data_IF_174963624927
#
_entry.id   IF_174963624927
#
_cell.length_a   1.000
_cell.length_b   1.000
_cell.length_c   1.000
_cell.angle_alpha   90.00
_cell.angle_beta   90.00
_cell.angle_gamma   90.00
#
_symmetry.space_group_name_H-M   'P 1'
#
loop_
_entity.id
_entity.type
_entity.pdbx_description
1 polymer ?
#
# COMPACT_ATOMS: atom_id res chain seq x y z
N UNK A 1 -2.32 -14.89 0.53
CA UNK A 1 -2.36 -13.48 0.57
C UNK A 1 -3.26 -12.29 1.50
N UNK A 2 -4.70 -12.38 0.83
CA UNK A 2 -5.69 -11.60 1.59
C UNK A 2 -5.77 -11.92 3.06
N UNK A 3 -5.62 -12.71 3.29
CA UNK A 3 -5.55 -13.81 4.83
C UNK A 3 -4.27 -13.05 5.85
N UNK A 4 -3.08 -13.51 5.33
CA UNK A 4 -1.95 -12.50 5.90
C UNK A 4 -2.46 -10.84 6.27
N UNK A 5 -3.08 -10.21 5.17
CA UNK A 5 -3.07 -8.63 4.97
C UNK A 5 -3.86 -8.46 5.87
N UNK A 6 -4.84 -9.24 5.74
CA UNK A 6 -6.25 -8.84 7.19
C UNK A 6 -5.26 -9.01 8.41
N UNK A 7 -4.56 -9.99 8.73
CA UNK A 7 -4.14 -9.91 10.05
C UNK A 7 -3.57 -9.11 10.34
N UNK A 8 -2.03 -8.56 9.88
CA UNK A 8 -1.53 -7.61 9.73
C UNK A 8 -1.62 -6.23 9.97
N UNK A 9 -3.30 -6.23 9.48
CA UNK A 9 -3.93 -4.74 9.84
C UNK A 9 -4.75 -4.89 11.17
N UNK A 10 -5.57 -5.95 11.54
CA UNK A 10 -6.19 -5.91 12.62
C UNK A 10 -4.61 -6.01 14.17
N UNK A 11 -3.61 -6.97 13.79
CA UNK A 11 -2.37 -6.43 14.51
C UNK A 11 -1.79 -5.20 14.77
N UNK A 12 -1.69 -4.12 13.74
CA UNK A 12 -1.75 -2.89 13.77
C UNK A 12 -2.35 -2.74 14.31
N UNK A 13 -3.82 -2.32 14.22
CA UNK A 13 -5.04 -1.72 14.85
C UNK A 13 -5.20 -2.31 16.56
N UNK A 14 -5.20 -3.49 16.65
CA UNK A 14 -4.79 -3.76 17.87
C UNK A 14 -3.54 -3.41 18.83
N UNK A 15 -2.47 -3.04 18.32
CA UNK A 15 -1.09 -2.73 19.14
C UNK A 15 -1.15 -0.74 19.03
N UNK A 16 -1.35 -0.40 18.39
CA UNK A 16 -1.61 1.08 18.41
C UNK A 16 -2.97 1.99 18.94
N UNK A 17 -4.19 1.36 18.29
CA UNK A 17 -5.43 2.27 18.22
C UNK A 17 -5.86 2.05 19.73
N UNK A 18 -5.40 1.11 20.44
CA UNK A 18 -6.04 1.68 21.71
C UNK A 18 -5.33 2.55 22.81
N UNK A 19 -3.54 2.37 22.31
CA UNK A 19 -2.27 3.72 22.67
C UNK A 19 -3.54 4.80 22.57
N UNK A 20 -3.83 5.09 21.81
CA UNK A 20 -4.16 6.21 21.25
C UNK A 20 -5.43 6.88 21.99
N UNK A 21 -6.63 5.99 21.84
CA UNK A 21 -7.71 6.08 22.54
C UNK A 21 -7.74 6.54 23.81
N UNK A 22 -7.04 5.15 24.41
CA UNK A 22 -6.63 5.95 25.99
C UNK A 22 -5.89 7.00 26.22
N UNK A 23 -5.30 7.56 25.70
CA UNK A 23 -4.64 8.80 25.59
C UNK A 23 -5.28 10.25 24.88
N UNK A 24 -6.56 9.44 24.73
CA UNK A 24 -7.23 10.71 24.07
C UNK A 24 -6.55 11.46 23.21
N UNK A 25 -6.01 10.81 22.57
CA UNK A 25 -5.32 11.47 21.15
C UNK A 25 -6.07 11.36 20.18
N UNK A 26 -7.00 12.39 19.58
CA UNK A 26 -8.09 11.69 18.64
C UNK A 26 -7.57 12.43 17.22
N UNK A 27 -6.55 13.48 17.09
CA UNK A 27 -5.73 14.20 16.12
C UNK A 27 -4.77 12.91 15.62
N UNK A 28 -4.06 12.45 16.24
CA UNK A 28 -3.07 11.44 16.02
C UNK A 28 -4.24 10.32 15.55
N UNK A 29 -4.99 9.55 15.96
CA UNK A 29 -5.93 8.59 15.62
C UNK A 29 -6.53 8.83 14.37
N UNK A 30 -6.88 9.92 14.03
CA UNK A 30 -7.43 10.64 12.85
C UNK A 30 -6.47 10.20 11.99
N UNK A 31 -5.01 10.92 12.07
CA UNK A 31 -3.98 10.84 11.06
C UNK A 31 -3.72 9.15 10.95
N UNK A 32 -3.46 8.21 11.57
CA UNK A 32 -3.52 7.21 11.77
C UNK A 32 -4.41 6.35 10.76
N UNK A 33 -5.78 6.59 11.31
CA UNK A 33 -6.85 6.04 10.56
C UNK A 33 -6.63 6.19 9.21
N UNK A 34 -6.41 7.45 8.87
CA UNK A 34 -6.02 7.76 7.37
C UNK A 34 -5.47 7.21 6.52
N UNK A 35 -4.03 7.08 7.36
CA UNK A 35 -2.72 6.60 6.72
C UNK A 35 -3.06 4.78 6.62
N UNK A 36 -3.97 4.44 7.67
CA UNK A 36 -4.14 3.35 7.86
C UNK A 36 -5.36 2.71 6.43
N UNK A 37 -6.00 3.32 6.35
CA UNK A 37 -7.41 3.08 4.96
C UNK A 37 -6.39 3.57 3.55
N UNK A 38 -5.67 4.41 3.48
CA UNK A 38 -5.12 4.49 2.49
C UNK A 38 -4.28 3.09 2.05
N UNK A 39 -3.05 2.46 3.07
CA UNK A 39 -2.88 1.08 2.91
C UNK A 39 -3.77 0.32 2.52
N UNK A 40 -4.68 0.33 3.43
CA UNK A 40 -5.25 -0.74 3.23
C UNK A 40 -6.08 -0.68 1.83
N UNK A 41 -6.83 0.28 1.59
CA UNK A 41 -7.31 0.33 0.15
C UNK A 41 -5.93 0.19 -1.09
N UNK A 42 -4.96 0.39 -0.72
CA UNK A 42 -3.84 0.15 -2.16
C UNK A 42 -3.68 -1.49 -1.92
N UNK A 43 -3.09 -1.51 -1.01
CA UNK A 43 -3.17 -3.43 -0.03
C UNK A 43 -4.33 -4.16 -0.99
N UNK A 44 -5.23 -3.81 -0.44
CA UNK A 44 -6.60 -4.60 -0.63
C UNK A 44 -6.99 -4.55 -2.39
N UNK A 45 -7.10 -3.17 -3.01
CA UNK A 45 -7.30 -3.45 -4.38
C UNK A 45 -5.60 -3.68 -5.25
N UNK A 46 -4.38 -3.94 -4.90
CA UNK A 46 -3.61 -4.83 -5.05
C UNK A 46 -3.99 -6.05 -5.59
N UNK A 47 -4.18 -6.87 -3.90
CA UNK A 47 -4.60 -8.14 -3.78
C UNK A 47 -5.91 -8.61 -4.57
N UNK A 48 -7.14 -7.96 -5.01
CA UNK A 48 -8.10 -7.99 -5.22
C UNK A 48 -7.60 -7.51 -6.75
N UNK A 49 -6.68 -7.26 -7.50
CA UNK A 49 -6.70 -7.08 -8.76
C UNK A 49 -7.13 -6.17 -9.52
N UNK A 50 -7.94 -5.12 -8.53
CA UNK A 50 -8.69 -3.83 -9.15
C UNK A 50 -7.82 -3.07 -9.65
N UNK A 51 -8.59 -1.85 -10.05
CA UNK A 51 -7.56 -1.27 -11.30
C UNK A 51 -7.38 -0.17 -10.37
N UNK A 52 -6.50 -0.48 -9.17
CA UNK A 52 -5.65 0.75 -8.62
C UNK A 52 -4.77 1.36 -9.00
N UNK A 53 -4.79 2.82 -8.93
CA UNK A 53 -3.45 3.35 -10.04
C UNK A 53 -2.30 2.78 -9.51
N UNK A 54 -1.73 2.27 -10.10
CA UNK A 54 -0.36 1.65 -9.60
C UNK A 54 0.80 2.24 -10.33
N UNK A 55 1.91 2.96 -9.08
CA UNK A 55 2.75 3.60 -9.41
C UNK A 55 4.13 2.92 -10.62
N UNK A 56 3.95 1.74 -9.99
CA UNK A 56 4.94 0.41 -11.17
C UNK A 56 4.52 1.00 -12.68
N UNK A 57 3.08 0.86 -13.15
CA UNK A 57 3.05 1.36 -14.14
C UNK A 57 3.53 2.41 -14.89
N UNK A 58 3.22 3.26 -13.97
CA UNK A 58 4.13 4.74 -14.59
C UNK A 58 5.55 4.67 -14.61
N UNK A 59 6.26 4.13 -13.89
CA UNK A 59 7.73 3.48 -13.83
C UNK A 59 8.27 2.56 -14.63
N UNK A 60 7.08 1.65 -15.13
CA UNK A 60 7.42 0.79 -16.32
C UNK A 60 7.42 1.43 -18.03
N UNK A 61 6.18 2.89 -17.74
CA UNK A 61 6.09 2.91 -18.78
C UNK A 61 7.79 4.13 -18.89
N UNK A 62 8.40 4.43 -17.82
CA UNK A 62 9.57 5.42 -18.38
C UNK A 62 10.51 4.61 -18.71
N UNK A 63 10.71 3.24 -18.03
CA UNK A 63 11.64 2.13 -17.97
C UNK A 63 12.31 1.25 -18.89
N UNK A 64 10.72 0.85 -19.54
CA UNK A 64 10.87 0.17 -21.18
C UNK A 64 11.36 0.68 -21.92
N UNK A 65 11.19 1.62 -22.35
CA UNK A 65 12.07 2.30 -23.56
C UNK A 65 13.94 2.18 -23.16
N UNK A 66 14.62 2.12 -22.10
CA UNK A 66 15.43 1.46 -21.50
C UNK A 66 15.59 -0.01 -21.58
N UNK A 67 14.60 -0.41 -21.26
CA UNK A 67 15.22 -2.11 -21.37
C UNK A 67 15.18 -2.56 -22.66
N UNK A 68 14.15 -1.98 -23.69
CA UNK A 68 13.97 -2.52 -24.84
C UNK A 68 15.43 -2.05 -25.91
N UNK A 69 15.82 -0.68 -25.40
CA UNK A 69 17.05 -0.32 -26.13
C UNK A 69 18.51 -1.37 -25.75
N UNK A 70 18.25 -1.93 -24.36
CA UNK A 70 19.77 -2.75 -24.01
C UNK A 70 18.87 -4.18 -24.81
N UNK A 71 17.95 -4.89 -24.69
CA UNK A 71 17.47 -6.10 -25.45
C UNK A 71 17.86 -6.20 -27.04
N UNK A 72 17.44 -4.45 -27.68
CA UNK A 72 18.31 -4.41 -29.03
C UNK A 72 19.71 -4.50 -29.02
N UNK A 73 20.52 -4.24 -28.25
CA UNK A 73 22.03 -4.59 -28.25
C UNK A 73 22.22 -5.87 -27.47
N UNK A 74 21.72 -6.45 -27.67
CA UNK A 74 21.85 -8.23 -26.95
C UNK A 74 21.46 -9.02 -28.21
N UNK A 75 20.63 -8.29 -28.95
CA UNK A 75 20.23 -9.41 -30.55
C UNK A 75 20.88 -8.53 -31.55
#
# INVERSE_FOLDING_TARGET
MIVLLILAFIAIIAFEAPGLVKKKMWRELAAFSVLLLIGMVLSFGQALKLPVPNPTKGIDAVFKPVTQFIESMLT
#
